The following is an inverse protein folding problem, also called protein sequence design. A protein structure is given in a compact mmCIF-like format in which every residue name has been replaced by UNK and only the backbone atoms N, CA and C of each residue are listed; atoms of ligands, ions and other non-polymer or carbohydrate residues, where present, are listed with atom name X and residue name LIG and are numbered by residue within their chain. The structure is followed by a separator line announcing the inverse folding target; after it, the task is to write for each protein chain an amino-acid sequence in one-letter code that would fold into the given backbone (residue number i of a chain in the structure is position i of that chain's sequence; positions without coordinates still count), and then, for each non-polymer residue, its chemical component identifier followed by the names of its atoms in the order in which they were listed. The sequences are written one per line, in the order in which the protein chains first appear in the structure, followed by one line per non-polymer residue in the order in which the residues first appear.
data_IF_532452456774
#
_entry.id   IF_532452456774
#
_cell.length_a   1.000
_cell.length_b   1.000
_cell.length_c   1.000
_cell.angle_alpha   90.00
_cell.angle_beta   90.00
_cell.angle_gamma   90.00
#
_symmetry.space_group_name_H-M   'P 1'
#
loop_
_entity.id
_entity.type
_entity.pdbx_description
1 polymer ?
#
# COMPACT_ATOMS: atom_id res chain seq x y z
N UNK A 1 -28.57 46.15 3.93
CA UNK A 1 -28.19 46.66 2.17
C UNK A 1 -28.13 45.99 1.77
N UNK A 2 -29.18 45.99 0.62
CA UNK A 2 -29.13 45.27 -0.49
C UNK A 2 -28.04 45.15 -1.56
N UNK A 3 -27.52 43.94 -1.65
CA UNK A 3 -26.43 44.54 -3.29
C UNK A 3 -27.26 43.79 -3.79
N UNK A 4 -27.94 44.78 -4.82
CA UNK A 4 -28.27 44.26 -6.46
C UNK A 4 -26.89 44.05 -7.10
N UNK A 5 -26.95 42.00 -7.38
CA UNK A 5 -25.73 41.46 -7.24
C UNK A 5 -26.03 41.23 -9.28
N UNK A 6 -27.09 41.76 -9.56
CA UNK A 6 -26.64 41.76 -11.54
C UNK A 6 -26.39 43.50 -12.39
N UNK A 7 -26.02 43.25 -13.44
CA UNK A 7 -26.11 44.89 -13.89
C UNK A 7 -27.22 45.14 -14.31
N UNK A 8 -29.13 44.25 -14.25
CA UNK A 8 -30.10 44.57 -14.21
C UNK A 8 -31.36 44.78 -13.29
N UNK A 9 -30.35 44.80 -12.28
CA UNK A 9 -30.83 44.65 -10.81
C UNK A 9 -31.57 44.07 -10.26
N UNK A 10 -31.48 42.56 -10.78
CA UNK A 10 -31.75 41.22 -9.75
C UNK A 10 -31.09 40.89 -9.29
N UNK A 11 -31.24 39.97 -7.82
CA UNK A 11 -30.87 39.31 -7.21
C UNK A 11 -29.85 37.91 -8.06
N UNK A 12 -28.71 37.77 -7.62
CA UNK A 12 -28.28 36.52 -8.11
C UNK A 12 -28.02 35.53 -7.41
N UNK A 13 -28.02 36.01 -6.20
CA UNK A 13 -28.20 34.59 -5.33
C UNK A 13 -26.85 35.21 -4.13
N UNK A 14 -27.01 34.44 -2.77
CA UNK A 14 -26.00 34.55 -2.01
C UNK A 14 -24.55 33.80 -2.43
N UNK A 15 -23.17 34.86 -2.78
CA UNK A 15 -21.72 34.28 -3.59
C UNK A 15 -21.83 34.61 -5.01
N UNK A 16 -23.10 34.80 -5.54
CA UNK A 16 -22.70 35.38 -6.71
C UNK A 16 -22.86 36.81 -7.53
N UNK A 17 -22.72 37.69 -8.07
CA UNK A 17 -22.33 38.88 -8.79
C UNK A 17 -22.38 38.65 -10.28
N UNK A 18 -22.95 39.58 -11.12
CA UNK A 18 -22.48 39.99 -12.21
C UNK A 18 -21.27 40.94 -12.71
N UNK A 19 -20.49 40.28 -13.74
CA UNK A 19 -19.39 41.66 -13.63
C UNK A 19 -19.75 42.48 -14.54
N UNK A 20 -19.07 43.62 -14.79
CA UNK A 20 -19.07 44.73 -15.72
C UNK A 20 -19.09 44.33 -17.10
N UNK A 21 -18.21 42.90 -17.14
CA UNK A 21 -17.93 42.46 -18.91
C UNK A 21 -18.89 40.98 -19.08
N UNK A 22 -20.38 41.32 -18.11
CA UNK A 22 -21.31 40.07 -18.44
C UNK A 22 -21.22 38.99 -17.90
N UNK A 23 -19.85 38.58 -17.21
CA UNK A 23 -20.12 37.39 -16.66
C UNK A 23 -20.24 37.27 -15.44
N UNK A 24 -20.82 35.91 -14.71
CA UNK A 24 -21.00 35.71 -13.21
C UNK A 24 -20.11 35.52 -12.81
N UNK A 25 -19.61 35.75 -11.73
CA UNK A 25 -18.26 34.94 -10.73
C UNK A 25 -19.60 34.61 -9.36
N UNK A 26 -19.01 33.12 -9.12
CA UNK A 26 -19.69 32.76 -7.78
C UNK A 26 -18.09 32.34 -7.06
N UNK A 27 -18.37 32.54 -5.73
CA UNK A 27 -17.49 32.67 -4.78
C UNK A 27 -17.73 32.09 -3.38
N UNK A 28 -17.28 31.23 -2.70
CA UNK A 28 -17.19 31.20 -1.73
C UNK A 28 -16.28 31.22 -0.57
N UNK A 29 -16.17 31.00 0.63
CA UNK A 29 -15.05 30.61 1.71
C UNK A 29 -14.94 28.72 1.79
N UNK A 30 -14.05 28.73 1.90
CA UNK A 30 -13.41 26.71 2.55
C UNK A 30 -14.08 26.96 3.92
N UNK A 31 -13.39 25.84 4.54
CA UNK A 31 -13.56 25.60 5.56
C UNK A 31 -12.56 26.12 6.33
N UNK A 32 -11.35 26.24 5.56
CA UNK A 32 -9.52 26.51 5.79
C UNK A 32 -9.61 28.08 5.56
N UNK A 33 -10.55 28.86 5.28
CA UNK A 33 -10.55 29.83 5.25
C UNK A 33 -10.31 30.58 4.36
N UNK A 34 -9.88 29.73 3.15
CA UNK A 34 -9.65 30.10 1.61
C UNK A 34 -10.65 30.36 0.82
N UNK A 35 -10.61 31.73 0.27
CA UNK A 35 -11.79 32.11 -1.17
C UNK A 35 -11.47 31.53 -2.09
N UNK A 36 -12.27 30.80 -2.61
CA UNK A 36 -12.46 29.94 -4.13
C UNK A 36 -13.43 30.84 -5.04
N UNK A 37 -13.08 31.07 -6.30
CA UNK A 37 -14.26 32.09 -6.89
C UNK A 37 -13.57 31.75 -8.55
N UNK A 38 -14.87 31.61 -9.20
CA UNK A 38 -14.74 30.97 -10.73
C UNK A 38 -15.90 31.92 -11.95
N UNK A 39 -15.51 32.12 -12.49
CA UNK A 39 -15.98 33.00 -13.36
C UNK A 39 -17.22 31.82 -14.71
N UNK A 40 -18.44 32.54 -14.94
CA UNK A 40 -19.51 31.36 -15.58
C UNK A 40 -20.05 32.61 -16.77
N UNK A 41 -20.61 32.08 -17.83
CA UNK A 41 -20.91 32.95 -18.62
C UNK A 41 -22.50 33.02 -18.50
N UNK A 42 -23.15 32.14 -17.60
CA UNK A 42 -24.42 31.93 -17.51
C UNK A 42 -25.10 31.73 -15.82
N UNK A 43 -25.90 32.44 -15.39
CA UNK A 43 -26.57 32.46 -13.88
C UNK A 43 -26.88 31.10 -13.55
N UNK A 44 -27.33 30.45 -14.06
CA UNK A 44 -27.19 28.84 -13.43
C UNK A 44 -26.16 28.00 -13.26
N UNK A 45 -25.22 28.30 -14.08
CA UNK A 45 -24.26 27.31 -14.34
C UNK A 45 -23.22 27.88 -12.83
N UNK A 46 -23.13 29.29 -12.90
CA UNK A 46 -22.68 29.60 -11.41
C UNK A 46 -23.86 29.45 -10.39
N UNK A 47 -24.93 29.00 -10.24
CA UNK A 47 -25.54 27.95 -9.18
C UNK A 47 -25.27 26.91 -8.87
N UNK A 48 -25.09 26.43 -9.97
CA UNK A 48 -25.06 24.78 -10.09
C UNK A 48 -23.32 24.72 -9.57
N UNK A 49 -22.47 24.95 -9.68
CA UNK A 49 -21.08 25.01 -9.49
C UNK A 49 -21.23 25.66 -7.81
N UNK A 50 -21.66 26.60 -7.46
CA UNK A 50 -22.11 26.98 -6.04
C UNK A 50 -22.40 26.33 -5.32
N UNK A 51 -23.49 25.17 -5.41
CA UNK A 51 -24.02 24.33 -4.51
C UNK A 51 -23.68 23.27 -4.76
N UNK A 52 -22.94 23.12 -5.89
CA UNK A 52 -21.94 20.92 -6.16
C UNK A 52 -20.76 21.80 -4.98
N UNK A 53 -20.40 22.48 -4.78
CA UNK A 53 -19.23 23.15 -3.84
C UNK A 53 -19.38 23.17 -2.51
N UNK A 54 -20.40 24.01 -2.45
CA UNK A 54 -20.89 23.62 -1.39
C UNK A 54 -21.68 22.01 -0.26
N UNK A 55 -22.05 21.39 -1.14
CA UNK A 55 -22.44 20.23 -0.81
C UNK A 55 -21.00 19.48 -0.60
N UNK A 56 -20.09 19.39 -1.36
CA UNK A 56 -18.54 18.78 -1.54
C UNK A 56 -17.90 18.96 -0.40
N UNK A 57 -18.09 20.56 0.13
CA UNK A 57 -17.47 20.91 1.41
C UNK A 57 -18.59 20.81 2.93
N UNK A 58 -19.56 20.56 2.85
CA UNK A 58 -20.36 20.42 3.72
C UNK A 58 -20.32 18.39 4.25
N UNK A 59 -20.27 17.61 3.08
CA UNK A 59 -20.18 15.99 3.20
C UNK A 59 -18.48 15.77 3.13
N UNK A 60 -17.83 16.66 3.35
CA UNK A 60 -16.00 16.80 3.70
C UNK A 60 -15.73 15.81 2.33
N UNK A 61 -15.86 16.33 1.32
CA UNK A 61 -15.67 15.52 -0.18
C UNK A 61 -14.60 16.07 -0.76
N UNK A 62 -14.00 17.28 0.04
CA UNK A 62 -12.81 18.23 0.04
C UNK A 62 -11.82 18.19 1.02
N UNK A 63 -11.16 17.26 1.65
CA UNK A 63 -10.33 17.29 2.43
C UNK A 63 -9.18 16.49 2.01
N UNK A 64 -8.45 17.75 1.15
CA UNK A 64 -7.29 17.95 0.88
C UNK A 64 -6.47 19.12 1.22
N UNK A 65 -5.16 18.93 1.95
CA UNK A 65 -4.28 20.01 1.83
C UNK A 65 -3.84 20.24 -0.01
N UNK A 66 -4.12 21.54 -0.49
CA UNK A 66 -3.55 21.74 -2.02
C UNK A 66 -1.87 20.90 -1.98
N UNK A 67 -1.25 20.27 -0.96
CA UNK A 67 0.07 20.53 -0.60
C UNK A 67 0.38 18.82 -0.47
N UNK A 68 -0.79 18.17 0.11
CA UNK A 68 -0.56 16.32 0.14
C UNK A 68 0.04 16.17 -1.05
N UNK A 69 0.95 15.70 -1.31
CA UNK A 69 1.23 14.85 -2.41
C UNK A 69 1.81 13.00 -2.13
N UNK A 70 1.50 11.97 -2.57
CA UNK A 70 1.73 10.79 -2.30
C UNK A 70 2.72 10.56 -1.44
N UNK A 71 3.62 10.60 -1.77
CA UNK A 71 5.04 11.10 -1.41
C UNK A 71 5.04 11.26 0.59
N UNK A 72 4.12 12.54 0.70
CA UNK A 72 4.16 12.98 1.97
C UNK A 72 3.13 11.93 2.51
N UNK A 73 1.88 11.83 1.87
CA UNK A 73 1.10 10.51 2.57
C UNK A 73 0.95 8.86 2.75
N UNK A 74 2.61 8.78 2.02
CA UNK A 74 3.23 7.34 2.31
C UNK A 74 4.28 7.52 3.27
N UNK A 75 4.64 8.59 3.56
CA UNK A 75 5.85 9.21 4.69
C UNK A 75 5.16 8.90 5.78
N UNK A 76 3.78 9.49 6.07
CA UNK A 76 2.91 10.30 7.33
C UNK A 76 2.09 8.71 7.49
N UNK A 77 1.88 7.69 6.42
CA UNK A 77 1.11 6.15 6.72
C UNK A 77 1.85 5.57 7.56
N UNK A 78 3.68 5.39 7.00
CA UNK A 78 4.30 4.33 7.73
C UNK A 78 4.64 4.77 8.95
N UNK A 79 4.93 6.14 9.40
CA UNK A 79 5.24 6.49 10.57
C UNK A 79 4.12 6.55 11.35
N UNK A 80 2.81 6.68 11.09
CA UNK A 80 1.63 6.98 12.71
C UNK A 80 0.68 5.91 12.17
N UNK A 81 0.40 5.49 11.16
CA UNK A 81 -0.64 4.44 10.71
C UNK A 81 -0.38 3.27 11.02
N UNK A 82 0.66 2.48 10.26
CA UNK A 82 0.84 1.05 10.77
C UNK A 82 2.00 1.22 10.88
N UNK A 83 2.64 1.75 12.30
CA UNK A 83 3.61 2.02 13.22
C UNK A 83 3.76 0.51 13.99
N UNK A 84 2.87 -0.30 13.93
CA UNK A 84 2.66 -1.65 14.66
C UNK A 84 2.88 -2.64 13.66
N UNK A 85 3.08 -2.41 12.32
CA UNK A 85 3.32 -3.66 11.69
C UNK A 85 4.87 -3.88 11.98
N UNK A 86 5.01 -5.12 11.99
CA UNK A 86 6.48 -6.26 11.86
C UNK A 86 7.43 -5.30 11.13
N UNK A 87 8.58 -4.97 11.13
CA UNK A 87 9.83 -4.09 10.87
C UNK A 87 9.90 -4.80 9.70
N UNK A 88 9.81 -6.17 9.04
CA UNK A 88 9.66 -6.46 7.42
C UNK A 88 9.08 -6.22 6.73
N UNK A 89 7.58 -5.88 7.34
CA UNK A 89 6.51 -5.56 6.29
C UNK A 89 6.47 -4.07 6.01
N UNK A 90 6.91 -3.57 7.04
CA UNK A 90 7.52 -2.19 7.17
C UNK A 90 8.07 -2.02 5.99
N UNK A 91 9.64 -2.37 5.88
CA UNK A 91 10.26 -2.41 5.00
C UNK A 91 10.16 -2.81 3.23
N UNK A 92 9.09 -3.73 3.71
CA UNK A 92 8.68 -4.36 2.06
C UNK A 92 7.71 -3.15 1.56
N UNK A 93 6.93 -2.72 2.42
CA UNK A 93 6.22 -1.93 1.97
C UNK A 93 6.97 -0.49 1.37
N UNK A 94 8.04 -0.13 2.10
CA UNK A 94 9.34 1.20 1.80
C UNK A 94 9.96 0.97 0.35
N UNK A 95 10.43 -0.11 0.06
CA UNK A 95 10.75 -0.91 -0.87
C UNK A 95 10.51 -0.91 -2.12
N UNK A 96 9.15 -1.45 -1.89
CA UNK A 96 7.72 -1.30 -3.23
C UNK A 96 7.52 -0.22 -3.63
N UNK A 97 7.52 0.67 -2.43
CA UNK A 97 6.77 2.19 -2.66
C UNK A 97 7.89 2.91 -3.12
N UNK A 98 8.98 3.16 -3.30
CA UNK A 98 10.44 3.35 -3.63
C UNK A 98 10.33 2.90 -4.93
N UNK A 99 10.73 1.95 -5.21
CA UNK A 99 11.03 1.74 -6.62
C UNK A 99 9.96 1.15 -7.41
N UNK A 100 8.51 1.35 -7.42
CA UNK A 100 7.98 0.32 -7.85
C UNK A 100 6.23 2.02 -8.40
N UNK A 101 6.07 2.60 -6.92
CA UNK A 101 5.25 3.49 -6.98
C UNK A 101 5.98 5.59 -6.68
N UNK A 102 6.08 5.01 -6.12
CA UNK A 102 7.01 6.63 -5.79
C UNK A 102 7.83 6.68 -7.02
N UNK A 103 7.86 6.42 -8.27
CA UNK A 103 8.67 7.16 -9.19
C UNK A 103 7.28 7.72 -10.79
N UNK A 104 6.30 7.31 -10.42
CA UNK A 104 5.03 7.17 -11.33
C UNK A 104 4.09 8.50 -10.78
N UNK A 105 3.73 7.86 -9.14
CA UNK A 105 2.60 9.24 -8.41
C UNK A 105 3.23 9.72 -7.45
N UNK A 106 4.63 9.66 -6.89
CA UNK A 106 5.37 9.93 -5.79
C UNK A 106 4.47 11.91 -5.46
N UNK A 107 5.11 12.70 -6.78
CA UNK A 107 5.02 13.71 -6.30
C UNK A 107 3.75 14.41 -7.04
N UNK A 108 2.91 13.57 -7.03
CA UNK A 108 1.11 14.20 -7.54
C UNK A 108 0.33 14.49 -6.34
N UNK A 109 -0.15 15.33 -6.36
CA UNK A 109 -1.44 15.87 -5.51
C UNK A 109 -2.39 14.26 -5.27
N UNK A 110 -2.27 13.76 -3.99
CA UNK A 110 -2.58 12.81 -3.65
C UNK A 110 -4.14 12.60 -4.29
N UNK A 111 -5.33 13.98 -4.15
CA UNK A 111 -6.45 14.04 -4.66
C UNK A 111 -6.72 13.99 -6.22
N UNK A 112 -5.43 14.26 -6.71
CA UNK A 112 -5.73 14.30 -8.33
C UNK A 112 -5.10 12.67 -8.95
N UNK A 113 -4.91 11.91 -8.00
CA UNK A 113 -4.63 10.00 -7.98
C UNK A 113 -6.15 9.84 -8.51
N UNK A 114 -5.48 9.25 -9.90
CA UNK A 114 -6.94 8.61 -10.62
C UNK A 114 -6.90 7.41 -10.79
N UNK A 115 -7.85 6.57 -10.87
CA UNK A 115 -7.30 4.93 -11.83
C UNK A 115 -6.59 4.64 -12.76
N UNK A 116 -6.23 5.50 -13.45
CA UNK A 116 -5.54 5.53 -14.83
C UNK A 116 -3.94 5.39 -14.38
N UNK A 117 -3.52 6.53 -13.26
CA UNK A 117 -2.33 6.59 -13.18
C UNK A 117 -1.73 5.41 -12.08
N UNK A 118 -3.08 4.69 -11.12
CA UNK A 118 -2.75 3.40 -10.56
C UNK A 118 -2.16 2.04 -11.41
N UNK A 119 -3.12 2.18 -12.62
CA UNK A 119 -2.75 1.08 -13.87
C UNK A 119 -1.57 1.83 -14.61
N UNK A 120 -1.25 3.13 -14.65
CA UNK A 120 0.50 3.01 -15.19
C UNK A 120 1.49 2.58 -14.35
N UNK A 121 1.54 2.28 -13.32
CA UNK A 121 2.55 1.44 -11.98
C UNK A 121 2.33 0.32 -12.63
N UNK A 122 0.99 -0.47 -12.10
CA UNK A 122 1.29 -1.76 -13.22
C UNK A 122 1.02 -1.86 -14.56
N UNK A 123 1.60 -1.12 -15.25
CA UNK A 123 2.02 -1.69 -16.38
C UNK A 123 3.48 -1.69 -16.88
N UNK A 124 3.95 -0.19 -16.13
CA UNK A 124 5.56 -0.20 -15.71
C UNK A 124 5.93 -1.01 -15.31
N UNK A 125 5.12 -1.91 -14.79
CA UNK A 125 5.93 -3.32 -13.92
C UNK A 125 6.06 -4.22 -14.91
N UNK A 126 4.99 -4.55 -16.04
CA UNK A 126 4.75 -5.97 -16.34
C UNK A 126 6.03 -6.53 -17.37
N UNK A 127 6.87 -5.40 -17.82
CA UNK A 127 7.45 -5.22 -18.80
C UNK A 127 9.14 -6.05 -18.01
N UNK A 128 9.23 -5.63 -16.07
CA UNK A 128 10.03 -5.89 -16.13
C UNK A 128 10.14 -6.87 -14.64
N UNK A 129 9.03 -7.31 -13.83
CA UNK A 129 8.59 -7.96 -12.69
C UNK A 129 7.69 -9.03 -13.24
N UNK A 130 8.00 -10.69 -12.35
CA UNK A 130 7.06 -11.16 -12.21
C UNK A 130 5.88 -11.04 -11.59
N UNK A 131 4.93 -11.51 -12.06
CA UNK A 131 3.60 -11.23 -11.82
C UNK A 131 2.72 -11.40 -10.14
N UNK A 132 4.38 -11.89 -9.83
CA UNK A 132 4.11 -12.05 -7.95
C UNK A 132 4.42 -10.61 -7.38
N UNK A 133 5.49 -9.99 -7.92
CA UNK A 133 5.65 -8.66 -7.44
C UNK A 133 4.90 -7.51 -7.63
N UNK A 134 4.73 -7.74 -9.06
CA UNK A 134 3.64 -6.49 -9.23
C UNK A 134 2.34 -6.47 -8.46
N UNK A 135 1.79 -8.01 -8.19
CA UNK A 135 0.93 -8.29 -6.97
C UNK A 135 0.62 -7.44 -5.51
N UNK A 136 2.42 -8.02 -5.39
CA UNK A 136 2.42 -7.26 -4.13
C UNK A 136 2.86 -5.22 -4.28
N UNK A 137 2.98 -5.27 -5.35
CA UNK A 137 2.77 -3.42 -5.66
C UNK A 137 1.29 -3.08 -5.60
N UNK A 138 0.44 -3.58 -6.18
CA UNK A 138 -0.91 -3.71 -6.25
C UNK A 138 -1.49 -3.50 -4.86
N UNK A 139 -1.08 -4.82 -3.68
CA UNK A 139 -1.85 -4.50 -2.62
C UNK A 139 -1.10 -3.50 -1.83
N UNK A 140 0.28 -2.61 -1.81
CA UNK A 140 1.10 -1.73 -0.99
C UNK A 140 0.05 -0.62 -1.10
N UNK A 141 -0.37 -0.55 -2.87
CA UNK A 141 -0.83 0.93 -3.02
C UNK A 141 -2.71 0.75 -2.53
N UNK A 142 -3.22 0.03 -2.87
CA UNK A 142 -4.70 -0.23 -2.56
C UNK A 142 -4.30 -0.21 -1.22
N UNK A 143 -3.80 -0.58 -0.25
CA UNK A 143 -3.78 -0.44 1.56
C UNK A 143 -3.35 1.07 1.71
N UNK A 144 -2.74 1.45 1.43
CA UNK A 144 -1.79 3.15 1.36
C UNK A 144 -3.25 3.95 0.72
N UNK A 145 -3.70 3.53 -0.33
CA UNK A 145 -4.61 4.55 -0.82
C UNK A 145 -5.77 4.21 -0.18
N UNK A 146 -6.52 2.90 0.37
CA UNK A 146 -7.68 3.01 1.40
C UNK A 146 -7.26 3.36 2.33
N UNK A 147 -6.40 3.67 3.34
CA UNK A 147 -6.09 4.24 4.45
C UNK A 147 -6.34 5.97 3.90
N UNK A 148 -6.15 6.04 3.29
CA UNK A 148 -6.30 7.71 2.53
C UNK A 148 -7.73 8.32 2.79
N UNK A 149 -8.48 6.91 2.11
CA UNK A 149 -9.99 7.58 2.09
C UNK A 149 -10.47 6.89 3.62
N UNK A 150 -9.98 6.67 4.37
CA UNK A 150 -10.52 5.94 6.32
C UNK A 150 -10.02 7.10 6.62
N UNK A 151 -8.92 7.70 6.60
CA UNK A 151 -9.00 9.15 6.93
C UNK A 151 -9.60 10.63 6.18
N UNK A 152 -10.39 10.62 5.27
CA UNK A 152 -10.55 11.65 4.77
C UNK A 152 -9.60 12.24 4.40
N UNK A 153 -8.34 11.85 3.62
CA UNK A 153 -7.65 12.64 2.75
C UNK A 153 -7.98 12.56 1.30
N UNK A 154 -8.65 11.94 0.83
CA UNK A 154 -9.30 11.46 -0.60
C UNK A 154 -10.91 10.80 -0.38
N UNK A 155 -11.24 11.45 -1.17
CA UNK A 155 -12.79 11.05 -1.09
C UNK A 155 -13.35 9.62 -1.68
N UNK A 156 -12.61 9.36 -2.83
CA UNK A 156 -13.04 7.70 -3.59
C UNK A 156 -11.35 7.25 -3.21
N UNK A 157 -12.02 5.89 -3.30
CA UNK A 157 -10.57 5.11 -3.76
C UNK A 157 -10.05 4.79 -4.90
N UNK A 158 -8.87 5.28 -5.69
CA UNK A 158 -8.20 5.72 -6.91
C UNK A 158 -8.33 4.26 -7.60
N UNK A 159 -7.92 2.90 -6.50
CA UNK A 159 -7.83 1.55 -7.16
C UNK A 159 -9.00 0.85 -7.52
N UNK A 160 -10.45 1.75 -7.37
CA UNK A 160 -11.54 1.16 -7.44
C UNK A 160 -11.42 1.26 -9.59
N UNK A 161 -12.17 -0.02 -9.71
CA UNK A 161 -11.78 -0.40 -10.78
C UNK A 161 -10.78 -0.78 -11.65
N UNK A 162 -9.56 -0.50 -11.23
CA UNK A 162 -8.12 -0.97 -11.28
C UNK A 162 -8.33 -2.84 -11.20
N UNK A 163 -8.21 -3.36 -12.08
CA UNK A 163 -7.65 -4.82 -12.08
C UNK A 163 -6.41 -5.16 -12.49
N UNK A 164 -5.77 -5.92 -11.43
CA UNK A 164 -4.61 -6.97 -11.65
C UNK A 164 -5.01 -8.81 -12.29
N UNK A 165 -4.22 -8.36 -13.34
CA UNK A 165 -4.85 -9.94 -14.28
C UNK A 165 -3.73 -10.54 -13.15
N UNK A 166 -3.95 -11.60 -12.35
CA UNK A 166 -3.55 -12.79 -11.69
C UNK A 166 -2.59 -13.47 -12.88
N UNK A 167 -1.46 -14.10 -12.89
CA UNK A 167 -0.93 -14.59 -13.63
C UNK A 167 -1.23 -16.12 -13.30
N UNK A 168 -1.87 -17.12 -13.98
CA UNK A 168 -2.02 -18.29 -14.36
C UNK A 168 -1.01 -19.45 -13.98
N UNK A 169 -0.29 -19.73 -12.70
CA UNK A 169 0.22 -20.54 -12.54
C UNK A 169 -0.23 -22.11 -12.82
N UNK A 170 0.88 -22.76 -14.04
CA UNK A 170 0.82 -23.70 -14.25
C UNK A 170 0.92 -24.64 -12.65
N UNK A 171 0.22 -26.22 -12.58
CA UNK A 171 0.72 -26.91 -11.78
C UNK A 171 1.62 -27.44 -11.62
N UNK A 172 2.47 -27.69 -12.85
CA UNK A 172 4.38 -28.11 -12.88
C UNK A 172 5.15 -26.92 -12.61
N UNK A 173 4.50 -25.99 -12.35
CA UNK A 173 5.61 -24.94 -11.45
C UNK A 173 5.98 -25.00 -10.12
N UNK A 174 5.39 -26.02 -9.39
CA UNK A 174 5.44 -26.59 -8.17
C UNK A 174 6.75 -27.23 -7.94
N UNK A 175 8.23 -26.61 -7.69
CA UNK A 175 8.97 -27.43 -7.70
C UNK A 175 9.20 -27.89 -6.19
N UNK A 176 9.64 -29.61 -6.35
CA UNK A 176 9.67 -30.33 -5.03
C UNK A 176 10.63 -30.71 -5.43
N UNK A 177 11.56 -31.54 -4.76
CA UNK A 177 12.15 -32.72 -4.63
C UNK A 177 11.86 -34.21 -4.48
N UNK A 178 12.08 -34.78 -5.84
CA UNK A 178 11.92 -36.30 -5.30
C UNK A 178 12.87 -37.03 -3.71
N UNK A 179 12.06 -38.09 -3.81
CA UNK A 179 12.60 -39.07 -2.51
C UNK A 179 14.23 -39.00 -3.50
N UNK A 180 14.47 -39.69 -4.37
CA UNK A 180 15.57 -40.26 -5.46
C UNK A 180 16.24 -38.96 -5.37
N UNK A 181 15.94 -37.24 -5.73
CA UNK A 181 16.66 -35.98 -5.69
C UNK A 181 17.23 -35.47 -4.47
N UNK A 182 16.50 -35.81 -3.52
CA UNK A 182 16.50 -35.86 -2.17
C UNK A 182 18.03 -36.61 -2.02
N UNK A 183 18.13 -37.85 -1.81
CA UNK A 183 19.36 -38.53 -1.49
C UNK A 183 20.38 -37.85 -2.51
N UNK A 184 20.26 -37.86 -3.76
CA UNK A 184 20.96 -37.45 -4.69
C UNK A 184 21.61 -35.65 -4.36
N UNK A 185 20.95 -35.21 -3.89
CA UNK A 185 21.26 -33.76 -3.32
C UNK A 185 22.19 -34.22 -1.93
N UNK A 186 21.74 -34.75 -1.05
CA UNK A 186 22.40 -35.13 0.13
C UNK A 186 23.81 -35.64 -0.15
N UNK A 187 23.89 -36.69 -1.07
CA UNK A 187 25.09 -37.30 -1.97
C UNK A 187 26.02 -36.47 -2.22
N UNK A 188 25.92 -35.59 -2.82
CA UNK A 188 26.16 -34.04 -3.59
C UNK A 188 27.01 -33.21 -2.80
N UNK A 189 26.23 -32.77 -1.52
CA UNK A 189 26.16 -31.74 -0.54
C UNK A 189 26.87 -32.92 0.43
N UNK A 190 27.45 -33.68 0.71
CA UNK A 190 28.40 -34.42 1.89
C UNK A 190 29.22 -33.80 2.28
N UNK A 191 30.38 -33.11 1.07
CA UNK A 191 31.20 -32.33 1.51
C UNK A 191 30.95 -31.24 1.77
N UNK A 192 29.65 -30.77 1.80
CA UNK A 192 29.35 -28.81 1.85
C UNK A 192 29.31 -28.86 3.47
N UNK A 193 29.96 -27.42 3.70
CA UNK A 193 29.90 -27.08 5.36
C UNK A 193 28.28 -27.19 5.79
N UNK A 194 27.94 -26.89 4.79
CA UNK A 194 26.05 -26.87 5.10
C UNK A 194 25.21 -28.31 5.38
N UNK A 195 26.15 -29.38 5.06
CA UNK A 195 25.54 -30.91 4.96
C UNK A 195 24.41 -30.94 5.99
N UNK A 196 24.84 -30.66 7.53
CA UNK A 196 23.88 -30.83 8.68
C UNK A 196 22.89 -30.08 8.68
N UNK A 197 22.67 -29.00 8.03
CA UNK A 197 21.58 -27.33 7.62
C UNK A 197 20.44 -28.08 6.61
N UNK A 198 20.83 -28.83 6.10
CA UNK A 198 20.39 -29.40 4.85
C UNK A 198 19.73 -31.07 5.29
N UNK A 199 20.45 -31.71 5.60
CA UNK A 199 20.00 -33.22 6.19
C UNK A 199 18.28 -32.83 6.92
N UNK A 200 18.62 -31.48 8.27
CA UNK A 200 17.47 -31.16 9.01
C UNK A 200 16.74 -30.28 8.33
N UNK A 201 17.13 -29.88 7.68
CA UNK A 201 16.08 -28.79 6.74
C UNK A 201 14.91 -30.14 5.86
N UNK A 202 15.54 -31.13 5.07
CA UNK A 202 15.30 -31.82 4.12
C UNK A 202 14.10 -32.90 5.55
N UNK A 203 14.65 -33.69 6.11
CA UNK A 203 14.25 -34.20 7.69
C UNK A 203 13.04 -33.90 8.16
N UNK A 204 12.74 -31.74 8.85
CA UNK A 204 12.28 -31.85 9.82
C UNK A 204 11.02 -30.75 8.86
N UNK A 205 11.47 -30.38 7.78
CA UNK A 205 10.93 -29.17 6.60
C UNK A 205 10.31 -27.75 7.31
N UNK A 206 11.37 -27.64 8.29
CA UNK A 206 11.96 -26.39 9.01
C UNK A 206 12.03 -25.08 7.89
N UNK A 207 11.30 -23.70 7.97
CA UNK A 207 11.54 -23.08 7.14
C UNK A 207 13.54 -22.36 7.54
N UNK A 208 14.20 -21.83 7.36
CA UNK A 208 15.99 -21.28 7.08
C UNK A 208 15.36 -20.79 8.81
N UNK A 209 14.39 -19.81 8.43
CA UNK A 209 14.60 -18.94 9.53
C UNK A 209 14.34 -19.52 11.05
N UNK A 210 13.22 -20.55 10.70
CA UNK A 210 13.13 -21.65 11.86
C UNK A 210 14.28 -22.40 12.41
N UNK A 211 15.20 -23.11 11.84
CA UNK A 211 16.42 -24.06 11.83
C UNK A 211 17.40 -22.84 12.30
N UNK A 212 17.82 -21.61 11.49
CA UNK A 212 18.60 -20.69 12.31
C UNK A 212 18.04 -20.29 13.67
N UNK A 213 17.09 -20.40 14.40
CA UNK A 213 16.78 -19.94 15.32
C UNK A 213 16.57 -20.75 16.62
N UNK A 214 16.83 -22.36 16.04
CA UNK A 214 16.54 -23.43 16.53
C UNK A 214 17.50 -23.69 17.83
N UNK A 215 17.32 -23.99 19.17
CA UNK A 215 18.05 -24.33 20.10
C UNK A 215 18.07 -25.60 20.98
N UNK A 216 18.72 -25.95 21.21
CA UNK A 216 19.02 -27.26 22.12
C UNK A 216 18.62 -27.43 23.06
N UNK A 217 17.37 -26.32 23.82
CA UNK A 217 16.36 -26.71 24.51
C UNK A 217 15.02 -26.66 23.94
N UNK A 218 15.05 -26.49 22.74
CA UNK A 218 14.03 -26.82 22.02
C UNK A 218 13.24 -28.17 21.53
N UNK A 219 14.83 -29.18 21.80
CA UNK A 219 14.43 -30.65 21.46
C UNK A 219 14.41 -31.08 22.74
N UNK A 220 12.94 -32.06 22.76
CA UNK A 220 12.84 -33.15 23.39
C UNK A 220 13.18 -34.52 23.65
N UNK A 221 14.42 -34.89 23.72
CA UNK A 221 14.81 -36.18 23.08
C UNK A 221 13.86 -37.24 23.65
N UNK A 222 13.23 -37.14 24.47
CA UNK A 222 12.84 -38.31 25.41
C UNK A 222 11.02 -38.50 24.69
N UNK A 223 10.98 -37.37 24.09
CA UNK A 223 9.13 -37.60 23.53
C UNK A 223 9.82 -37.32 21.57
N UNK A 224 10.80 -37.33 21.50
CA UNK A 224 11.22 -37.45 20.32
C UNK A 224 10.37 -36.03 19.11
N UNK A 225 10.11 -34.84 20.18
CA UNK A 225 9.93 -33.70 19.43
C UNK A 225 10.88 -32.34 19.32
N UNK A 226 10.52 -31.47 18.26
CA UNK A 226 10.66 -30.78 18.30
C UNK A 226 9.97 -29.61 18.26
N UNK A 227 10.19 -28.03 19.53
CA UNK A 227 9.44 -27.17 19.44
C UNK A 227 10.02 -25.87 18.42
N UNK A 228 9.17 -25.35 17.91
CA UNK A 228 9.59 -24.31 17.25
C UNK A 228 8.94 -23.24 17.57
N UNK A 229 9.96 -22.08 18.44
CA UNK A 229 9.55 -20.83 19.39
C UNK A 229 9.94 -19.83 19.13
N UNK A 230 10.81 -19.91 18.29
CA UNK A 230 12.07 -18.96 16.99
C UNK A 230 11.90 -18.67 16.26
N UNK A 231 12.10 -17.21 15.60
CA UNK A 231 12.86 -17.38 13.87
C UNK A 231 13.40 -16.31 14.06
N UNK A 232 15.03 -16.60 13.35
CA UNK A 232 15.97 -15.79 12.90
C UNK A 232 16.04 -15.26 12.10
N UNK A 233 16.57 -13.52 11.91
CA UNK A 233 16.86 -13.06 10.80
C UNK A 233 18.01 -12.65 10.54
N UNK A 234 18.99 -12.55 9.71
CA UNK A 234 20.17 -11.65 9.92
C UNK A 234 19.75 -10.48 8.86
N UNK A 235 20.26 -9.60 9.73
CA UNK A 235 20.09 -7.82 9.23
C UNK A 235 21.38 -7.00 8.58
N UNK A 236 22.07 -6.54 7.90
CA UNK A 236 23.38 -6.29 7.71
C UNK A 236 23.31 -5.25 8.45
N UNK A 237 22.06 -4.31 8.82
CA UNK A 237 22.09 -3.20 9.77
C UNK A 237 21.80 -3.28 10.95
N UNK A 238 21.69 -4.83 11.33
CA UNK A 238 21.35 -5.06 12.89
C UNK A 238 21.59 -5.99 13.76
N UNK A 239 22.22 -7.03 12.57
CA UNK A 239 22.65 -8.52 12.81
C UNK A 239 21.70 -8.92 13.04
N UNK A 240 21.56 -10.27 13.75
CA UNK A 240 21.16 -11.31 14.35
C UNK A 240 19.91 -10.90 14.59
N UNK A 241 18.47 -10.69 14.27
CA UNK A 241 17.34 -10.27 14.55
C UNK A 241 16.26 -11.40 15.25
N UNK A 242 15.90 -11.51 16.65
CA UNK A 242 14.89 -12.95 17.10
C UNK A 242 13.34 -12.43 16.66
N UNK A 243 12.45 -13.33 16.19
CA UNK A 243 11.12 -13.20 16.41
C UNK A 243 10.51 -14.52 17.38
N UNK A 244 10.11 -14.56 18.07
CA UNK A 244 9.63 -15.34 19.36
C UNK A 244 8.43 -15.73 19.33
N UNK A 245 7.45 -14.40 18.12
CA UNK A 245 6.00 -14.47 18.43
C UNK A 245 5.21 -15.42 17.44
N UNK A 246 5.97 -16.74 17.12
CA UNK A 246 5.51 -17.62 16.33
C UNK A 246 4.57 -18.50 17.02
N UNK A 247 3.78 -18.85 16.06
CA UNK A 247 2.52 -20.05 16.63
C UNK A 247 3.43 -21.39 17.12
N UNK A 248 3.26 -22.18 17.90
CA UNK A 248 4.12 -23.03 18.91
C UNK A 248 4.11 -24.44 17.68
N UNK A 249 5.01 -24.76 17.13
CA UNK A 249 4.61 -25.98 15.81
C UNK A 249 5.10 -27.34 16.95
N UNK A 250 4.61 -27.90 17.31
CA UNK A 250 5.31 -29.47 17.60
C UNK A 250 5.27 -29.86 16.26
N UNK A 251 6.63 -30.48 16.01
CA UNK A 251 6.96 -31.50 14.81
C UNK A 251 7.60 -32.53 15.71
N UNK A 252 6.69 -33.72 15.23
CA UNK A 252 8.05 -34.94 15.67
C UNK A 252 8.82 -35.17 14.65
N UNK A 253 10.16 -35.74 15.45
CA UNK A 253 11.67 -35.75 14.92
C UNK A 253 11.27 -37.35 14.53
N UNK A 254 11.59 -37.73 13.11
CA UNK A 254 11.28 -38.88 12.52
C UNK A 254 12.45 -39.45 13.07
N UNK A 255 12.61 -41.17 13.01
CA UNK A 255 13.12 -41.44 13.89
C UNK A 255 14.80 -42.10 13.47
#
# INVERSE_FOLDING_TARGET
MCIRDSLKGKECGKGIYQRKDGLYSARYYSKNGKRKERYFETLPEAKNWLADARYEERHNLIVTSPDMTVDKWFTYWIENIVCDLAPNTKRNYQERYKWNIQPVIGAMCIADVKPMHCKAVLNRMETTYAGSTIRQAYITMGTMLKSAVMNDIIAKHPMNGVRYTKPVRAVDDIKYLTVEEQEKFLEAAARSHNYRQYALLLETGLRTAEMIGLTWDAIDWKNRTLTVNKSLEYRHSQGSVSYTHLDVYKRQILP
#
